data_IF_560985844366
#
_entry.id   IF_560985844366
#
_cell.length_a   1.000
_cell.length_b   1.000
_cell.length_c   1.000
_cell.angle_alpha   90.00
_cell.angle_beta   90.00
_cell.angle_gamma   90.00
#
_symmetry.space_group_name_H-M   'P 1'
#
loop_
_entity.id
_entity.type
_entity.pdbx_description
1 polymer ?
#
# COMPACT_ATOMS: atom_id res chain seq x y z
N UNK A 1 8.77 -38.31 5.70
CA UNK A 1 7.85 -37.55 6.63
C UNK A 1 7.02 -36.38 6.26
N UNK A 2 5.57 -36.79 5.84
CA UNK A 2 4.90 -35.75 5.00
C UNK A 2 4.39 -34.98 6.13
N UNK A 3 4.43 -33.77 5.62
CA UNK A 3 4.44 -32.47 6.54
C UNK A 3 2.64 -32.44 7.27
N UNK A 4 2.77 -32.29 8.36
CA UNK A 4 1.50 -32.45 9.11
C UNK A 4 0.59 -31.12 8.86
N UNK A 5 -0.45 -31.14 7.85
CA UNK A 5 -1.13 -29.96 7.69
C UNK A 5 -2.28 -29.49 8.36
N UNK A 6 -2.21 -30.01 9.77
CA UNK A 6 -3.13 -29.74 10.75
C UNK A 6 -2.56 -28.94 11.86
N UNK A 7 -1.26 -28.42 11.61
CA UNK A 7 -0.64 -27.98 12.50
C UNK A 7 -0.61 -25.91 12.26
N UNK A 8 -0.98 -25.33 13.51
CA UNK A 8 -0.89 -23.99 12.77
C UNK A 8 0.19 -23.10 13.04
N UNK A 9 0.83 -21.80 12.14
CA UNK A 9 1.95 -21.64 12.75
C UNK A 9 2.15 -20.91 13.65
N UNK A 10 3.03 -20.65 14.09
CA UNK A 10 3.55 -20.16 15.30
C UNK A 10 3.09 -18.91 15.35
N UNK A 11 2.10 -18.06 16.59
CA UNK A 11 2.11 -16.86 16.66
C UNK A 11 3.26 -16.17 16.24
N UNK A 12 2.97 -14.98 15.36
CA UNK A 12 4.65 -14.08 15.38
C UNK A 12 4.57 -13.63 16.81
N UNK A 13 6.39 -13.40 16.93
CA UNK A 13 7.05 -13.36 17.71
C UNK A 13 7.08 -11.55 18.41
N UNK A 14 6.23 -10.79 17.25
CA UNK A 14 6.19 -9.49 17.93
C UNK A 14 4.81 -9.10 16.88
N UNK A 15 3.57 -8.84 17.09
CA UNK A 15 2.63 -8.29 17.06
C UNK A 15 2.50 -6.49 16.37
N UNK A 16 3.80 -6.36 17.11
CA UNK A 16 3.89 -4.95 17.35
C UNK A 16 4.86 -3.83 16.07
N UNK A 17 5.31 -4.62 15.48
CA UNK A 17 6.50 -4.30 14.04
C UNK A 17 6.40 -3.56 13.24
N UNK A 18 5.55 -4.54 12.19
CA UNK A 18 5.45 -4.39 10.88
C UNK A 18 3.87 -3.63 10.49
N UNK A 19 4.47 -2.46 9.73
CA UNK A 19 2.97 -1.06 9.55
C UNK A 19 2.58 -2.35 8.13
N UNK A 20 1.17 -2.00 8.61
CA UNK A 20 0.26 -2.67 7.47
C UNK A 20 -0.86 -1.82 7.45
N UNK A 21 -1.29 -2.11 6.08
CA UNK A 21 -1.94 -1.51 4.89
C UNK A 21 -3.45 -2.26 5.08
N UNK A 22 -4.30 -1.80 4.85
CA UNK A 22 -5.47 -2.48 5.20
C UNK A 22 -6.70 -2.20 4.15
N UNK A 23 -7.39 -2.78 3.73
CA UNK A 23 -8.03 -3.56 2.27
C UNK A 23 -9.19 -4.32 2.52
N UNK A 24 -10.77 -3.67 2.34
CA UNK A 24 -11.31 -4.35 2.82
C UNK A 24 -11.53 -5.61 1.75
N UNK A 25 -12.02 -6.97 1.63
CA UNK A 25 -11.62 -8.30 0.96
C UNK A 25 -13.28 -7.79 0.43
N UNK A 26 -13.53 -7.78 -0.62
CA UNK A 26 -14.99 -7.90 -1.66
C UNK A 26 -15.66 -8.89 -1.38
N UNK A 27 -16.37 -8.91 -1.16
CA UNK A 27 -17.49 -9.69 -0.78
C UNK A 27 -17.47 -10.37 0.87
N UNK A 28 -16.18 -9.44 1.67
CA UNK A 28 -16.05 -10.51 3.04
C UNK A 28 -16.86 -9.47 4.02
N UNK A 29 -18.08 -8.89 4.10
CA UNK A 29 -18.81 -8.49 4.97
C UNK A 29 -19.34 -10.19 5.94
N UNK A 30 -19.25 -10.14 7.04
CA UNK A 30 -19.79 -10.94 7.80
C UNK A 30 -20.42 -10.99 8.81
N UNK A 31 -20.89 -9.42 8.77
CA UNK A 31 -21.87 -8.84 9.35
C UNK A 31 -22.17 -7.58 8.92
N UNK A 32 -23.46 -7.56 8.50
CA UNK A 32 -24.17 -5.88 7.90
C UNK A 32 -23.75 -4.99 8.53
N UNK A 33 -23.56 -3.94 8.16
CA UNK A 33 -23.87 -2.93 9.19
C UNK A 33 -25.35 -2.26 9.85
N UNK A 34 -25.25 -2.86 11.40
CA UNK A 34 -26.47 -2.79 12.08
C UNK A 34 -26.32 -1.38 12.96
N UNK A 35 -26.89 -1.08 13.72
CA UNK A 35 -27.84 -0.05 14.77
C UNK A 35 -27.93 -0.79 15.77
N UNK A 36 -27.64 0.13 17.02
CA UNK A 36 -27.86 -0.77 18.33
C UNK A 36 -29.10 -0.39 18.72
N UNK A 37 -30.33 -0.94 19.12
CA UNK A 37 -31.03 -0.84 19.26
C UNK A 37 -31.44 0.47 21.23
N UNK A 38 -32.43 0.75 20.98
CA UNK A 38 -32.18 1.89 22.30
C UNK A 38 -32.83 1.41 23.54
N UNK A 39 -31.79 2.05 24.52
CA UNK A 39 -32.28 1.60 25.55
C UNK A 39 -31.68 0.16 26.26
N UNK A 40 -31.61 -0.86 25.32
CA UNK A 40 -30.54 -1.76 25.16
C UNK A 40 -29.23 -1.49 25.65
N UNK A 41 -28.51 -1.68 26.98
CA UNK A 41 -27.78 -1.82 27.75
C UNK A 41 -26.46 -2.68 27.31
N UNK A 42 -27.18 -3.53 26.77
CA UNK A 42 -26.27 -4.35 26.33
C UNK A 42 -26.47 -5.73 24.81
N UNK A 43 -25.94 -5.92 23.83
CA UNK A 43 -26.46 -6.14 22.69
C UNK A 43 -25.72 -7.39 22.44
N UNK A 44 -26.01 -8.48 21.82
CA UNK A 44 -25.57 -9.58 21.21
C UNK A 44 -25.02 -9.58 20.14
N UNK A 45 -24.60 -10.36 19.40
CA UNK A 45 -24.71 -10.57 17.82
C UNK A 45 -23.43 -11.57 17.69
N UNK A 46 -24.41 -12.68 16.98
CA UNK A 46 -23.34 -13.65 16.49
C UNK A 46 -23.32 -13.77 14.76
N UNK A 47 -22.13 -14.40 14.99
CA UNK A 47 -22.01 -15.07 13.44
C UNK A 47 -20.54 -16.41 13.40
N UNK A 48 -21.01 -17.24 12.42
CA UNK A 48 -20.55 -18.11 12.14
C UNK A 48 -19.32 -18.38 11.34
N UNK A 49 -18.07 -18.80 11.88
CA UNK A 49 -16.94 -18.93 10.75
C UNK A 49 -17.06 -20.42 10.64
N UNK A 50 -17.26 -20.94 9.58
CA UNK A 50 -17.17 -22.25 8.70
C UNK A 50 -15.85 -22.63 9.28
N UNK A 51 -14.62 -24.07 9.70
CA UNK A 51 -13.90 -24.16 9.88
C UNK A 51 -12.83 -23.93 9.03
N UNK A 52 -12.90 -24.48 7.89
CA UNK A 52 -12.19 -23.99 6.66
C UNK A 52 -11.52 -22.48 7.01
N UNK A 53 -12.96 -21.57 7.11
CA UNK A 53 -12.61 -20.46 6.67
C UNK A 53 -11.62 -19.95 7.83
N UNK A 54 -11.97 -19.93 9.10
CA UNK A 54 -11.05 -20.28 10.65
C UNK A 54 -10.24 -20.81 9.80
N UNK A 55 -9.20 -21.51 9.59
CA UNK A 55 -8.54 -22.39 9.63
C UNK A 55 -7.34 -21.40 8.73
N UNK A 56 -8.45 -21.26 7.27
CA UNK A 56 -7.26 -20.28 6.68
C UNK A 56 -6.98 -18.34 6.78
N UNK A 57 -7.89 -17.81 7.44
CA UNK A 57 -8.21 -16.53 8.84
C UNK A 57 -6.63 -17.07 9.26
N UNK A 58 -6.34 -18.05 10.22
CA UNK A 58 -5.81 -18.24 11.19
C UNK A 58 -4.13 -18.49 10.29
N UNK A 59 -3.94 -19.36 9.25
CA UNK A 59 -3.18 -19.48 8.39
C UNK A 59 -2.62 -18.47 7.35
N UNK A 60 -3.51 -17.36 6.91
CA UNK A 60 -3.13 -16.16 6.10
C UNK A 60 -2.81 -15.30 7.50
N UNK A 61 -1.47 -14.91 7.33
CA UNK A 61 -1.00 -13.85 8.20
C UNK A 61 -1.51 -12.18 8.01
N UNK A 62 -1.46 -12.16 7.01
CA UNK A 62 -2.12 -11.11 5.90
C UNK A 62 -3.61 -10.51 6.05
N UNK A 63 -4.70 -11.83 6.40
CA UNK A 63 -6.34 -11.99 6.49
C UNK A 63 -6.48 -11.69 8.23
N UNK A 64 -7.13 -10.72 8.11
CA UNK A 64 -7.84 -9.95 9.74
C UNK A 64 -9.61 -9.94 9.43
N UNK A 65 -10.14 -9.70 10.57
CA UNK A 65 -11.23 -9.78 11.12
C UNK A 65 -11.56 -8.44 11.38
N UNK A 66 -11.85 -7.60 10.85
CA UNK A 66 -12.34 -5.65 11.49
C UNK A 66 -13.57 -6.08 11.78
N UNK A 67 -13.28 -5.81 12.90
CA UNK A 67 -14.66 -4.89 13.83
C UNK A 67 -14.57 -3.53 14.20
N UNK A 68 -15.66 -2.82 13.47
CA UNK A 68 -15.45 -1.59 13.75
C UNK A 68 -16.80 -0.31 13.75
N UNK A 69 -16.91 0.92 14.25
CA UNK A 69 -18.46 1.41 13.56
C UNK A 69 -18.06 2.60 13.36
N UNK A 70 -18.68 3.25 12.81
CA UNK A 70 -18.48 4.44 12.15
C UNK A 70 -20.14 5.34 11.89
N UNK A 71 -20.28 6.78 12.45
CA UNK A 71 -20.69 7.68 12.06
C UNK A 71 -21.44 7.74 10.93
N UNK A 72 -23.22 7.74 11.51
CA UNK A 72 -23.98 7.47 9.94
C UNK A 72 -23.69 8.14 8.74
N UNK A 73 -23.35 9.40 9.00
CA UNK A 73 -22.94 11.03 8.22
C UNK A 73 -21.85 10.70 7.03
N UNK A 74 -20.43 9.87 7.94
CA UNK A 74 -19.42 9.78 7.31
C UNK A 74 -19.43 8.75 6.76
N UNK A 75 -19.61 9.37 4.87
CA UNK A 75 -19.79 8.60 4.08
C UNK A 75 -18.00 8.00 3.21
N UNK A 76 -17.09 8.07 4.45
CA UNK A 76 -15.88 7.41 4.47
C UNK A 76 -16.00 6.29 5.07
N UNK A 77 -17.08 6.28 5.95
CA UNK A 77 -17.12 5.82 7.00
C UNK A 77 -15.59 5.29 7.84
N UNK A 78 -15.09 6.29 8.43
CA UNK A 78 -13.86 5.93 9.29
C UNK A 78 -14.18 5.76 10.44
N UNK A 79 -13.44 5.01 11.56
CA UNK A 79 -13.56 4.32 12.47
C UNK A 79 -13.77 5.25 13.46
N UNK A 80 -14.69 5.32 14.08
CA UNK A 80 -15.26 6.38 15.31
C UNK A 80 -16.18 5.56 16.37
N UNK A 81 -15.43 5.36 17.49
CA UNK A 81 -16.32 4.27 18.53
C UNK A 81 -16.94 5.69 19.77
N UNK A 82 -18.43 5.35 19.82
CA UNK A 82 -18.66 6.10 20.60
C UNK A 82 -17.84 5.94 22.11
N UNK A 83 -17.42 6.93 23.01
CA UNK A 83 -16.95 6.57 24.35
C UNK A 83 -17.74 6.06 25.34
N UNK A 84 -18.76 5.37 25.28
CA UNK A 84 -19.83 4.48 26.06
C UNK A 84 -19.56 3.27 26.09
N UNK A 85 -18.91 2.95 24.71
CA UNK A 85 -19.20 1.33 24.15
C UNK A 85 -17.71 0.50 24.48
N UNK A 86 -18.08 -0.60 25.37
CA UNK A 86 -17.51 -1.09 25.11
C UNK A 86 -17.42 -3.40 24.59
N UNK A 87 -16.77 -3.79 24.31
CA UNK A 87 -16.85 -4.33 23.20
C UNK A 87 -16.55 -5.91 24.17
N UNK A 88 -16.73 -7.24 23.62
CA UNK A 88 -16.14 -8.32 24.25
C UNK A 88 -16.53 -9.53 23.05
N UNK A 89 -15.89 -10.42 22.65
CA UNK A 89 -15.86 -11.90 22.10
C UNK A 89 -15.75 -12.77 22.33
N UNK A 90 -16.42 -13.58 22.38
CA UNK A 90 -15.88 -15.02 23.00
C UNK A 90 -16.17 -14.49 24.40
N UNK A 91 -16.62 -13.96 25.58
CA UNK A 91 -16.42 -13.47 26.90
C UNK A 91 -15.03 -12.87 26.82
N UNK A 92 -14.23 -12.46 26.06
CA UNK A 92 -12.54 -11.91 26.33
C UNK A 92 -13.06 -10.17 26.05
N UNK A 93 -12.80 -9.82 27.44
CA UNK A 93 -13.00 -8.02 26.59
C UNK A 93 -11.75 -7.73 25.62
N UNK A 94 -12.62 -6.67 24.60
CA UNK A 94 -11.43 -5.97 23.93
C UNK A 94 -10.94 -4.45 24.29
N UNK A 95 -9.39 -4.48 23.97
CA UNK A 95 -9.52 -2.97 24.37
C UNK A 95 -9.35 -1.99 22.92
N UNK A 96 -10.05 -0.75 23.34
CA UNK A 96 -10.71 0.09 22.14
C UNK A 96 -9.59 1.22 21.88
N UNK A 97 -8.61 1.39 21.63
CA UNK A 97 -7.48 2.31 21.17
C UNK A 97 -7.86 3.72 20.54
N UNK A 98 -8.04 4.61 21.36
CA UNK A 98 -8.49 5.80 20.86
C UNK A 98 -7.12 6.90 20.95
N UNK A 99 -6.61 7.34 20.34
CA UNK A 99 -5.53 7.84 19.81
C UNK A 99 -5.81 9.43 20.81
N UNK A 100 -4.65 10.23 20.93
CA UNK A 100 -4.24 11.24 21.93
C UNK A 100 -5.46 12.45 21.30
N UNK A 101 -5.55 12.51 19.73
CA UNK A 101 -6.97 13.33 19.06
C UNK A 101 -7.98 12.62 18.83
N UNK A 102 -8.70 12.68 19.87
CA UNK A 102 -10.39 12.06 19.96
C UNK A 102 -11.05 11.29 18.78
N UNK A 103 -10.15 11.95 17.27
CA UNK A 103 -10.75 11.29 16.09
C UNK A 103 -9.85 10.19 15.39
N UNK A 104 -9.10 9.53 16.23
CA UNK A 104 -8.46 8.81 15.49
C UNK A 104 -8.47 7.15 16.09
N UNK A 105 -9.43 6.78 16.01
CA UNK A 105 -10.02 5.73 17.02
C UNK A 105 -9.61 4.50 15.62
N UNK A 106 -9.10 3.20 16.31
CA UNK A 106 -8.41 2.23 15.48
C UNK A 106 -9.85 1.35 15.67
N UNK A 107 -9.78 0.49 14.53
CA UNK A 107 -10.59 -0.44 14.52
C UNK A 107 -10.19 -2.41 15.31
N UNK A 108 -11.11 -2.93 16.01
CA UNK A 108 -10.59 -4.37 16.83
C UNK A 108 -10.62 -5.28 15.37
N UNK A 109 -9.36 -5.61 15.82
CA UNK A 109 -8.91 -6.88 15.09
C UNK A 109 -9.42 -8.48 15.85
N UNK A 110 -10.51 -8.97 15.74
CA UNK A 110 -11.32 -10.11 15.81
C UNK A 110 -10.12 -11.52 16.01
N UNK A 111 -9.54 -11.74 15.18
CA UNK A 111 -8.80 -13.06 14.67
C UNK A 111 -8.49 -13.90 15.38
N UNK A 112 -7.70 -13.13 16.54
CA UNK A 112 -6.61 -14.09 17.51
C UNK A 112 -8.10 -14.55 18.96
N UNK A 113 -9.07 -13.62 19.01
CA UNK A 113 -10.37 -14.34 20.01
C UNK A 113 -11.62 -15.03 19.08
N UNK A 114 -11.10 -15.27 17.66
CA UNK A 114 -12.34 -15.89 17.31
C UNK A 114 -12.01 -17.47 17.46
N UNK A 115 -13.42 -18.28 17.11
CA UNK A 115 -13.05 -19.89 17.12
C UNK A 115 -13.71 -20.65 16.11
N UNK A 116 -13.81 -21.71 15.32
CA UNK A 116 -14.50 -22.39 14.56
C UNK A 116 -15.60 -22.70 14.76
N UNK A 117 -17.06 -22.20 13.86
CA UNK A 117 -18.51 -22.31 14.43
C UNK A 117 -18.74 -21.42 14.72
N UNK A 118 -19.74 -21.33 16.03
CA UNK A 118 -20.28 -19.85 16.76
C UNK A 118 -19.22 -18.89 17.17
N UNK A 119 -19.82 -17.50 16.76
CA UNK A 119 -18.90 -16.56 17.82
C UNK A 119 -19.86 -15.53 18.22
N UNK A 120 -19.99 -15.06 19.32
CA UNK A 120 -20.97 -13.85 19.82
C UNK A 120 -19.45 -12.79 20.11
N UNK A 121 -20.42 -11.42 19.45
CA UNK A 121 -19.59 -10.09 19.89
C UNK A 121 -20.60 -9.60 20.97
N UNK A 122 -20.45 -9.22 22.16
CA UNK A 122 -21.17 -8.10 22.64
C UNK A 122 -20.75 -6.89 23.25
N UNK A 123 -21.69 -6.17 22.68
CA UNK A 123 -21.65 -4.65 22.75
C UNK A 123 -22.38 -4.44 24.07
N UNK A 124 -21.85 -3.59 24.92
CA UNK A 124 -21.72 -2.39 26.26
C UNK A 124 -22.06 -1.32 25.76
N UNK A 125 -23.04 -0.97 26.28
CA UNK A 125 -23.32 0.56 26.42
C UNK A 125 -24.04 1.09 27.73
N UNK A 126 -23.24 2.59 27.91
CA UNK A 126 -23.57 3.23 29.21
C UNK A 126 -24.69 4.26 28.66
N UNK A 127 -24.33 4.94 26.94
CA UNK A 127 -25.14 5.73 26.48
C UNK A 127 -25.57 5.07 25.47
N UNK A 128 -26.91 5.72 24.96
CA UNK A 128 -27.16 5.71 23.34
C UNK A 128 -25.99 5.99 22.46
N UNK A 129 -25.59 5.03 21.19
CA UNK A 129 -24.87 5.78 20.39
C UNK A 129 -25.78 5.24 18.89
N UNK A 130 -27.08 5.90 18.93
CA UNK A 130 -27.49 5.17 17.88
C UNK A 130 -27.65 6.51 16.63
N UNK A 131 -26.48 6.89 16.85
CA UNK A 131 -26.18 7.74 15.06
C UNK A 131 -24.76 6.80 14.62
N UNK A 132 -24.23 5.70 15.55
CA UNK A 132 -23.16 4.91 14.64
C UNK A 132 -24.06 3.49 14.29
N UNK A 133 -23.25 3.07 13.14
CA UNK A 133 -23.61 1.85 12.67
C UNK A 133 -22.14 1.18 13.70
N UNK A 134 -22.02 -0.39 13.05
CA UNK A 134 -21.31 -1.26 13.41
C UNK A 134 -21.23 -2.18 12.22
N UNK A 135 -19.85 -2.89 12.06
CA UNK A 135 -19.83 -3.77 10.70
C UNK A 135 -18.81 -4.45 11.33
N UNK A 136 -18.79 -5.97 11.05
CA UNK A 136 -17.57 -6.96 10.68
C UNK A 136 -17.67 -7.32 9.54
N UNK A 137 -15.97 -7.73 8.94
CA UNK A 137 -15.44 -7.13 7.84
C UNK A 137 -14.12 -8.01 7.72
N UNK A 138 -13.99 -9.34 6.38
CA UNK A 138 -13.05 -9.47 6.57
C UNK A 138 -11.94 -8.59 5.89
N UNK A 139 -10.96 -8.29 6.05
CA UNK A 139 -9.73 -7.40 5.55
C UNK A 139 -8.66 -8.23 4.81
N UNK A 140 -7.80 -7.60 3.68
CA UNK A 140 -6.33 -7.94 3.93
C UNK A 140 -5.80 -6.87 4.34
N UNK A 141 -4.52 -7.70 5.01
CA UNK A 141 -3.45 -6.36 5.62
C UNK A 141 -2.28 -6.98 5.19
N UNK A 142 -1.76 -6.72 3.29
CA UNK A 142 -0.40 -6.77 3.34
C UNK A 142 0.40 -5.36 4.01
N UNK A 143 2.02 -6.06 4.63
CA UNK A 143 2.51 -4.78 5.36
C UNK A 143 3.04 -4.19 3.71
N UNK A 144 3.70 -3.13 4.61
CA UNK A 144 4.10 -1.67 3.69
C UNK A 144 5.42 -2.71 2.62
N UNK A 145 6.12 -3.37 3.44
CA UNK A 145 7.02 -4.24 3.14
C UNK A 145 6.66 -5.01 1.51
N UNK A 146 5.43 -5.46 2.15
CA UNK A 146 5.12 -6.41 0.47
C UNK A 146 4.39 -5.93 0.02
N UNK A 147 3.65 -4.62 -0.02
CA UNK A 147 3.20 -3.61 -1.06
C UNK A 147 4.06 -2.89 -2.09
N UNK A 148 5.61 -2.56 -1.20
CA UNK A 148 6.42 -2.17 -1.93
C UNK A 148 7.15 -2.69 -3.08
N UNK A 149 7.37 -4.29 -2.57
CA UNK A 149 7.77 -5.29 -3.96
C UNK A 149 6.50 -5.37 -4.62
N UNK A 150 5.44 -5.60 -4.25
CA UNK A 150 4.37 -5.44 -5.25
C UNK A 150 4.37 -4.35 -5.95
N UNK A 151 4.94 -2.93 -6.20
CA UNK A 151 4.09 -1.99 -6.61
C UNK A 151 5.39 -1.73 -7.45
N UNK A 152 7.27 -2.43 -7.20
CA UNK A 152 8.06 -2.59 -8.02
C UNK A 152 8.43 -3.45 -8.71
N UNK A 153 7.39 -4.41 -8.84
CA UNK A 153 7.01 -5.75 -9.54
C UNK A 153 6.22 -5.27 -10.57
N UNK A 154 5.43 -4.66 -10.38
CA UNK A 154 3.97 -4.28 -11.11
C UNK A 154 3.71 -2.52 -11.32
N UNK A 155 4.41 -2.10 -11.10
CA UNK A 155 4.11 -0.54 -11.52
C UNK A 155 4.98 0.58 -11.55
N UNK A 156 6.66 -0.84 -11.72
CA UNK A 156 7.75 0.51 -12.20
C UNK A 156 7.15 0.91 -13.94
N UNK A 157 7.28 2.16 -14.06
CA UNK A 157 7.22 3.14 -14.91
C UNK A 157 8.99 3.09 -15.66
N UNK A 158 9.18 2.43 -16.43
CA UNK A 158 9.84 2.60 -17.34
C UNK A 158 10.59 3.72 -18.51
N UNK A 159 12.05 4.08 -18.00
CA UNK A 159 12.78 5.66 -18.21
C UNK A 159 12.27 6.29 -19.27
N UNK A 160 12.03 5.21 -20.44
CA UNK A 160 11.72 5.52 -21.82
C UNK A 160 9.85 6.91 -21.78
N UNK A 161 9.32 5.65 -20.48
CA UNK A 161 7.82 6.37 -20.33
C UNK A 161 7.69 7.55 -19.69
N UNK A 162 8.98 7.53 -18.51
CA UNK A 162 9.22 8.74 -17.95
C UNK A 162 9.88 10.17 -18.58
N UNK A 163 10.47 9.91 -18.85
CA UNK A 163 11.06 10.91 -20.06
C UNK A 163 9.59 11.45 -21.55
N UNK A 164 8.76 10.46 -21.58
CA UNK A 164 7.59 10.95 -22.81
C UNK A 164 6.93 11.80 -21.61
N UNK A 165 6.69 11.15 -20.51
CA UNK A 165 5.79 12.30 -19.65
C UNK A 165 6.64 13.49 -19.64
N UNK A 166 7.84 13.25 -18.94
CA UNK A 166 8.55 15.15 -19.34
C UNK A 166 8.44 15.69 -20.29
N UNK A 167 8.68 15.17 -21.58
CA UNK A 167 8.94 16.27 -22.65
C UNK A 167 7.21 16.71 -22.84
N UNK A 168 6.10 16.14 -22.56
CA UNK A 168 4.45 16.23 -22.34
C UNK A 168 4.45 17.69 -21.89
N UNK A 169 4.91 17.74 -20.74
CA UNK A 169 5.28 18.66 -19.66
C UNK A 169 5.77 19.92 -20.12
N UNK A 170 6.98 20.13 -20.60
CA UNK A 170 7.29 21.15 -21.72
C UNK A 170 6.42 21.47 -22.85
N UNK A 171 5.92 20.40 -23.45
CA UNK A 171 5.01 20.79 -25.20
C UNK A 171 3.56 21.54 -24.22
N UNK A 172 3.05 20.49 -22.99
CA UNK A 172 2.08 21.74 -23.04
C UNK A 172 1.99 22.64 -22.09
N UNK A 173 3.41 23.18 -21.55
CA UNK A 173 3.18 24.81 -21.23
C UNK A 173 3.66 25.46 -22.38
N UNK A 174 4.33 24.97 -23.30
CA UNK A 174 4.46 25.64 -25.24
C UNK A 174 3.22 26.06 -25.37
N UNK A 175 2.55 25.32 -25.56
CA UNK A 175 0.85 25.03 -26.27
C UNK A 175 -0.07 26.08 -24.75
N UNK A 176 0.67 25.89 -24.02
CA UNK A 176 -0.53 26.87 -23.17
C UNK A 176 -0.32 28.28 -23.31
N UNK A 177 1.22 29.04 -23.71
CA UNK A 177 1.56 30.36 -23.59
C UNK A 177 0.80 30.45 -24.87
N UNK A 178 0.79 29.83 -25.81
CA UNK A 178 0.61 30.28 -27.46
C UNK A 178 -0.92 30.75 -27.61
N UNK A 179 -1.99 30.24 -26.36
CA UNK A 179 -2.86 31.18 -26.18
C UNK A 179 -3.38 31.93 -25.71
N UNK A 180 -2.88 33.20 -25.52
CA UNK A 180 -2.82 33.80 -24.63
C UNK A 180 -2.62 35.24 -24.86
N UNK A 181 -2.33 35.51 -26.34
CA UNK A 181 -1.21 36.48 -27.06
C UNK A 181 -1.85 37.05 -28.20
N UNK A 182 -2.94 37.23 -28.63
CA UNK A 182 -3.16 37.83 -30.17
C UNK A 182 -1.80 38.75 -30.59
N UNK A 183 -1.33 39.34 -29.52
CA UNK A 183 -0.16 40.78 -29.65
C UNK A 183 0.91 39.84 -29.49
N UNK A 184 2.15 39.31 -30.41
CA UNK A 184 3.24 38.62 -29.83
C UNK A 184 4.46 39.96 -29.35
N UNK A 185 4.94 39.00 -27.93
CA UNK A 185 6.54 39.09 -28.24
C UNK A 185 7.43 38.48 -26.96
N UNK A 186 6.20 37.99 -26.22
CA UNK A 186 7.22 37.62 -24.92
C UNK A 186 6.30 36.03 -24.21
N UNK A 187 6.77 35.26 -25.05
CA UNK A 187 6.62 33.72 -24.94
C UNK A 187 7.18 33.10 -23.79
N UNK A 188 7.00 33.08 -22.78
CA UNK A 188 8.08 32.29 -21.56
C UNK A 188 8.16 30.50 -22.11
N UNK A 189 9.01 30.70 -22.64
CA UNK A 189 9.89 28.69 -23.07
C UNK A 189 10.46 28.59 -21.91
N UNK A 190 9.43 27.82 -21.02
CA UNK A 190 10.07 26.71 -20.14
C UNK A 190 11.63 25.93 -20.82
N UNK A 191 12.67 26.41 -20.26
CA UNK A 191 13.83 26.04 -21.05
C UNK A 191 14.71 24.82 -19.82
N UNK A 192 13.88 24.76 -18.62
CA UNK A 192 14.45 23.97 -17.81
C UNK A 192 12.96 23.47 -17.11
N UNK A 193 13.37 22.61 -15.69
CA UNK A 193 12.37 21.95 -14.71
C UNK A 193 13.23 21.53 -13.81
N UNK A 194 13.30 22.50 -12.79
CA UNK A 194 13.82 21.70 -11.46
C UNK A 194 13.33 21.28 -10.35
N UNK A 195 14.09 19.99 -10.30
CA UNK A 195 13.17 19.25 -9.48
C UNK A 195 14.37 19.01 -8.19
N UNK A 196 13.74 19.16 -7.15
CA UNK A 196 13.66 18.33 -6.13
C UNK A 196 14.32 16.89 -5.47
N UNK A 197 15.55 16.85 -4.74
CA UNK A 197 15.20 15.08 -4.52
C UNK A 197 15.48 14.89 -3.05
N UNK A 198 14.43 15.49 -2.32
CA UNK A 198 13.92 15.57 -1.60
C UNK A 198 12.19 15.40 -1.57
N UNK A 199 12.13 13.97 -0.59
CA UNK A 199 10.52 13.82 -0.39
C UNK A 199 9.90 15.46 0.28
N UNK A 200 8.33 15.40 -0.28
CA UNK A 200 7.67 16.53 0.03
C UNK A 200 7.07 16.11 1.33
N UNK A 201 7.45 14.60 1.76
CA UNK A 201 6.13 14.41 2.95
C UNK A 201 7.87 14.30 4.21
N UNK A 202 8.78 13.80 4.16
CA UNK A 202 9.67 13.55 5.20
C UNK A 202 10.80 14.53 4.89
N UNK A 203 11.05 15.26 4.20
CA UNK A 203 11.96 16.57 3.94
C UNK A 203 13.68 15.39 3.79
N UNK A 204 13.37 14.52 3.63
CA UNK A 204 14.94 13.60 3.55
C UNK A 204 14.52 13.08 1.72
N UNK A 205 16.21 12.62 1.66
CA UNK A 205 16.18 12.50 0.35
C UNK A 205 15.87 11.14 -0.02
N UNK A 206 14.69 11.33 -1.07
CA UNK A 206 13.75 10.17 -1.45
C UNK A 206 14.70 9.15 -1.61
N UNK A 207 14.25 7.62 -1.65
CA UNK A 207 14.87 6.35 -1.82
C UNK A 207 14.40 5.77 -2.85
N UNK A 208 12.87 5.76 -2.89
CA UNK A 208 12.42 4.68 -3.85
C UNK A 208 10.90 6.09 -4.41
N UNK A 209 11.64 6.48 -5.81
CA UNK A 209 10.49 7.95 -6.28
C UNK A 209 9.03 7.02 -6.87
N UNK A 210 8.60 7.57 -6.44
CA UNK A 210 7.03 7.35 -7.07
C UNK A 210 6.04 8.91 -7.28
N UNK A 211 5.51 8.61 -8.05
CA UNK A 211 3.88 10.04 -8.60
C UNK A 211 2.66 8.86 -8.52
N UNK A 212 1.55 9.38 -8.55
CA UNK A 212 0.47 9.08 -9.22
C UNK A 212 0.61 9.04 -10.69
N UNK A 213 -0.40 8.10 -11.07
CA UNK A 213 -0.48 8.23 -12.70
C UNK A 213 -0.97 9.14 -13.68
N UNK A 214 -1.79 9.53 -12.62
CA UNK A 214 -2.46 11.11 -13.67
C UNK A 214 -2.23 12.00 -12.97
N UNK A 215 -0.54 12.32 -12.18
CA UNK A 215 0.38 13.30 -11.72
C UNK A 215 1.02 14.22 -13.08
N UNK A 216 1.12 15.29 -13.41
CA UNK A 216 1.64 16.00 -14.48
C UNK A 216 2.62 16.62 -14.58
N UNK A 217 3.23 16.28 -12.87
CA UNK A 217 4.17 17.24 -12.46
C UNK A 217 5.67 16.04 -12.81
N UNK A 218 6.93 16.31 -12.80
CA UNK A 218 8.00 15.45 -12.12
C UNK A 218 8.34 15.46 -11.06
N UNK A 219 8.51 16.48 -10.36
CA UNK A 219 8.47 15.95 -8.83
C UNK A 219 8.44 14.70 -8.22
N UNK A 220 8.99 13.49 -7.78
CA UNK A 220 8.47 13.12 -6.84
C UNK A 220 8.54 12.83 -5.32
N UNK A 221 7.54 11.48 -5.09
CA UNK A 221 8.08 11.16 -3.84
C UNK A 221 8.52 10.22 -2.80
N UNK A 222 8.87 9.91 -1.88
CA UNK A 222 9.16 8.65 -1.39
C UNK A 222 8.00 8.01 -1.49
N UNK A 223 8.05 6.54 -1.92
CA UNK A 223 6.98 5.65 -1.97
C UNK A 223 6.55 4.54 -0.54
N UNK A 224 7.66 4.65 0.23
CA UNK A 224 8.03 3.88 1.44
C UNK A 224 6.92 5.19 2.42
N UNK A 225 7.29 6.40 2.63
CA UNK A 225 6.96 6.84 3.11
C UNK A 225 5.74 7.88 2.56
N UNK A 226 5.10 7.78 1.88
CA UNK A 226 3.78 7.87 1.19
C UNK A 226 3.02 6.78 1.50
N UNK A 227 3.19 5.22 1.53
CA UNK A 227 2.39 4.39 2.23
C UNK A 227 2.66 4.24 3.78
N UNK A 228 3.34 4.72 4.29
CA UNK A 228 3.71 4.97 5.53
C UNK A 228 2.16 6.40 6.00
N UNK A 229 2.25 7.60 5.24
CA UNK A 229 1.64 8.28 5.59
C UNK A 229 -0.11 7.43 5.66
N UNK A 230 -0.26 7.06 4.61
CA UNK A 230 -1.40 6.72 4.46
C UNK A 230 -2.13 5.49 4.40
N UNK A 231 -1.28 4.85 5.60
CA UNK A 231 -1.65 3.68 6.66
C UNK A 231 -2.31 4.51 7.70
N UNK A 232 -1.97 5.41 8.14
CA UNK A 232 -2.31 6.47 9.06
C UNK A 232 -3.77 7.45 8.60
N UNK A 233 -3.55 8.00 7.85
CA UNK A 233 -4.61 9.26 7.26
C UNK A 233 -5.84 8.55 6.30
N UNK A 234 -5.43 7.85 5.41
CA UNK A 234 -6.46 7.06 4.36
C UNK A 234 -6.88 8.07 3.40
N UNK A 235 -5.98 8.94 3.23
CA UNK A 235 -6.57 10.02 2.41
C UNK A 235 -6.06 9.62 0.34
N UNK A 236 -5.31 9.36 0.53
CA UNK A 236 -4.59 8.71 -0.99
C UNK A 236 -4.14 9.89 -2.40
N UNK A 237 -3.85 11.08 -1.63
CA UNK A 237 -3.52 11.75 -2.65
C UNK A 237 -1.93 12.35 -2.45
N UNK A 238 -2.38 12.89 -3.90
CA UNK A 238 -0.73 13.14 -3.89
C UNK A 238 -0.56 14.33 -3.13
N UNK A 239 1.40 14.20 -2.60
CA UNK A 239 1.45 15.47 -1.58
C UNK A 239 2.03 16.59 -2.70
N UNK A 240 2.48 16.86 -3.55
CA UNK A 240 2.89 17.48 -4.36
C UNK A 240 1.70 18.20 -5.10
N UNK A 241 0.58 17.51 -5.87
CA UNK A 241 -0.48 18.00 -6.86
C UNK A 241 -1.92 17.93 -6.39
N UNK A 242 -1.73 16.99 -4.80
CA UNK A 242 -3.52 17.20 -4.39
C UNK A 242 -4.34 16.19 -4.94
N UNK A 243 -4.19 15.55 -6.00
CA UNK A 243 -4.58 14.54 -7.26
C UNK A 243 -4.94 13.31 -6.31
N UNK A 244 -6.06 12.79 -6.23
CA UNK A 244 -6.17 11.51 -6.30
C UNK A 244 -5.01 10.41 -6.74
N UNK A 245 -4.38 9.82 -5.69
CA UNK A 245 -3.31 8.67 -5.88
C UNK A 245 -3.33 7.12 -5.09
N UNK A 246 -4.64 6.56 -5.62
CA UNK A 246 -4.79 4.94 -5.03
C UNK A 246 -3.44 3.93 -5.17
N UNK A 247 -3.63 3.36 -4.09
CA UNK A 247 -2.21 2.17 -4.55
C UNK A 247 -2.05 1.52 -6.06
N UNK A 248 -3.58 1.47 -6.46
CA UNK A 248 -3.58 0.51 -7.78
C UNK A 248 -2.69 2.03 -8.95
N UNK A 249 -2.84 3.17 -8.82
CA UNK A 249 -2.50 4.05 -9.96
C UNK A 249 -1.40 4.76 -9.11
N UNK A 250 -0.49 3.78 -8.23
CA UNK A 250 1.48 4.61 -8.06
C UNK A 250 2.24 3.82 -8.96
N UNK A 251 3.08 4.65 -9.29
CA UNK A 251 4.03 4.51 -10.37
C UNK A 251 5.67 4.74 -9.70
N UNK A 252 6.39 3.70 -10.02
CA UNK A 252 7.85 4.22 -9.14
C UNK A 252 8.38 4.16 -10.76
N UNK A 253 9.06 6.01 -11.09
CA UNK A 253 9.69 6.34 -11.55
C UNK A 253 10.97 5.93 -11.87
N UNK A 254 11.11 5.38 -12.77
CA UNK A 254 12.64 4.72 -13.11
C UNK A 254 13.60 6.22 -14.23
N UNK A 255 13.16 7.11 -13.68
CA UNK A 255 14.00 8.18 -15.02
C UNK A 255 14.57 8.42 -13.42
N UNK A 256 13.47 8.91 -12.54
CA UNK A 256 13.97 9.92 -11.47
C UNK A 256 14.91 8.92 -10.76
N UNK A 257 14.87 7.43 -10.31
CA UNK A 257 15.62 6.73 -9.91
C UNK A 257 16.89 6.58 -10.20
N UNK A 258 17.44 6.62 -11.94
CA UNK A 258 18.34 6.93 -11.87
C UNK A 258 19.06 7.81 -11.67
N UNK A 259 18.77 8.87 -11.41
CA UNK A 259 19.48 10.31 -11.48
C UNK A 259 19.86 10.09 -10.08
N UNK A 260 18.97 9.94 -9.04
CA UNK A 260 18.91 9.75 -7.59
C UNK A 260 19.81 8.77 -7.32
N UNK A 261 20.41 7.95 -8.12
CA UNK A 261 21.19 6.61 -7.88
C UNK A 261 22.53 7.44 -8.31
N UNK A 262 22.89 8.13 -9.47
CA UNK A 262 24.08 8.58 -10.13
C UNK A 262 24.35 9.45 -8.99
N UNK A 263 23.59 10.08 -8.59
CA UNK A 263 24.33 10.82 -7.31
C UNK A 263 23.76 10.96 -6.12
N UNK A 264 23.70 9.52 -5.56
CA UNK A 264 23.31 9.07 -4.15
C UNK A 264 24.91 9.64 -3.55
N UNK A 265 26.00 9.31 -3.11
CA UNK A 265 27.30 9.95 -2.58
C UNK A 265 26.92 11.76 -2.64
N UNK A 266 26.00 12.09 -2.45
CA UNK A 266 26.69 13.51 -2.79
C UNK A 266 25.15 14.47 -2.46
N UNK A 267 25.95 15.87 -1.76
CA UNK A 267 24.99 16.76 -0.75
C UNK A 267 23.63 17.23 -1.92
N UNK A 268 24.02 16.99 -3.46
CA UNK A 268 22.76 17.48 -4.22
C UNK A 268 21.24 17.68 -3.86
N UNK A 269 20.78 18.56 -3.38
CA UNK A 269 18.97 18.08 -3.27
C UNK A 269 18.53 18.72 -4.30
N UNK A 270 19.11 19.15 -5.58
CA UNK A 270 17.84 19.70 -6.61
C UNK A 270 19.00 19.20 -7.70
N UNK A 271 18.33 19.02 -9.17
CA UNK A 271 18.81 18.90 -10.32
C UNK A 271 17.85 19.59 -11.40
N UNK A 272 18.26 20.23 -12.53
CA UNK A 272 17.46 20.98 -13.47
C UNK A 272 17.24 19.67 -14.76
N UNK A 273 16.61 19.97 -15.37
CA UNK A 273 15.90 18.89 -16.40
C UNK A 273 16.04 19.93 -17.60
N UNK A 274 16.34 19.49 -18.46
CA UNK A 274 16.07 20.26 -19.80
C UNK A 274 14.73 19.57 -20.78
N UNK A 275 14.62 20.14 -21.84
CA UNK A 275 13.39 19.23 -22.92
C UNK A 275 14.26 18.64 -23.61
N UNK A 276 15.39 18.13 -23.76
CA UNK A 276 16.21 16.63 -24.05
C UNK A 276 15.71 15.76 -23.18
N UNK A 277 15.30 15.40 -22.00
CA UNK A 277 15.49 15.22 -20.59
C UNK A 277 17.22 15.23 -19.91
N UNK A 278 17.82 15.72 -20.86
CA UNK A 278 19.51 15.93 -19.76
C UNK A 278 19.18 16.11 -18.51
N UNK A 279 20.00 16.31 -17.78
CA UNK A 279 19.96 16.84 -16.03
C UNK A 279 21.19 17.19 -15.89
N UNK A 280 21.54 18.20 -14.86
CA UNK A 280 22.47 18.82 -14.22
C UNK A 280 22.46 18.72 -12.69
N UNK A 281 22.92 18.29 -11.48
CA UNK A 281 22.85 18.72 -10.52
C UNK A 281 22.69 20.62 -10.11
N UNK A 282 21.97 20.99 -9.25
CA UNK A 282 22.07 22.38 -8.93
C UNK A 282 22.95 22.43 -8.24
N UNK A 283 24.24 23.53 -8.01
CA UNK A 283 24.84 23.56 -6.81
C UNK A 283 24.63 24.05 -6.07
N UNK A 284 24.73 24.03 -4.29
CA UNK A 284 24.73 24.54 -3.19
C UNK A 284 25.25 25.55 -3.09
N UNK A 285 24.86 26.51 -3.39
CA UNK A 285 25.33 27.93 -2.65
C UNK A 285 25.80 27.87 -1.29
N UNK A 286 27.24 27.96 -1.56
CA UNK A 286 27.45 28.48 0.50
C UNK A 286 27.40 29.81 0.48
N UNK A 287 26.77 30.65 1.40
CA UNK A 287 27.08 31.46 1.88
C UNK A 287 28.01 32.60 2.74
N UNK A 288 29.24 31.55 2.25
CA UNK A 288 30.61 31.87 2.97
C UNK A 288 31.06 32.62 1.77
N UNK A 289 31.23 34.39 1.98
CA UNK A 289 31.72 34.77 1.58
C UNK A 289 33.29 35.16 1.56
N UNK A 290 33.87 33.82 1.48
CA UNK A 290 35.63 33.62 0.85
C UNK A 290 35.56 34.00 -0.11
N UNK A 291 36.62 35.05 -0.48
CA UNK A 291 37.24 36.04 -1.80
C UNK A 291 37.75 34.58 -2.49
N UNK A 292 36.96 34.55 -3.74
CA UNK A 292 37.02 33.23 -4.63
C UNK A 292 38.49 33.76 -5.41
N UNK A 293 39.77 32.89 -5.11
CA UNK A 293 40.84 32.43 -5.49
C UNK A 293 40.14 31.79 -6.95
N UNK A 294 40.90 32.78 -8.11
CA UNK A 294 40.28 32.26 -9.71
C UNK A 294 41.07 30.74 -10.07
N UNK A 295 41.82 30.18 -9.39
CA UNK A 295 42.46 28.86 -9.85
C UNK A 295 41.66 27.71 -8.46
N UNK A 296 40.93 27.62 -7.47
CA UNK A 296 40.36 27.14 -6.77
C UNK A 296 39.57 25.75 -7.05
N UNK A 297 39.76 24.24 -6.90
CA UNK A 297 39.25 23.07 -7.45
C UNK A 297 38.34 22.68 -7.07
N UNK A 298 37.17 23.61 -6.81
CA UNK A 298 35.35 22.91 -6.21
C UNK A 298 34.48 23.45 -6.98
N UNK A 299 34.69 23.81 -8.56
CA UNK A 299 33.59 23.42 -8.95
C UNK A 299 34.19 22.32 -10.49
N UNK A 300 34.59 21.64 -10.15
CA UNK A 300 34.78 20.67 -11.47
C UNK A 300 33.78 20.36 -11.90
N UNK A 301 33.15 20.85 -12.68
CA UNK A 301 32.46 20.22 -14.08
C UNK A 301 31.65 19.41 -13.63
N UNK A 302 30.18 19.17 -13.34
CA UNK A 302 29.36 18.03 -12.80
C UNK A 302 28.42 18.30 -14.28
N UNK A 303 29.35 17.59 -15.49
CA UNK A 303 28.45 17.13 -16.88
C UNK A 303 27.29 16.95 -16.74
N UNK A 304 26.86 17.43 -18.26
CA UNK A 304 25.26 17.56 -18.05
C UNK A 304 25.49 15.91 -18.38
N UNK A 305 24.16 15.33 -18.15
CA UNK A 305 24.07 13.87 -17.97
C UNK A 305 23.04 13.31 -18.89
N UNK A 306 22.78 12.99 -20.15
CA UNK A 306 21.99 12.35 -20.85
C UNK A 306 21.33 11.24 -20.62
N UNK A 307 19.80 11.06 -21.22
CA UNK A 307 19.22 9.79 -20.79
C UNK A 307 20.16 8.77 -21.19
N UNK A 308 20.63 8.76 -22.23
CA UNK A 308 21.43 7.37 -22.81
C UNK A 308 22.41 6.92 -22.36
N UNK A 309 23.12 8.18 -21.23
CA UNK A 309 24.24 8.06 -20.41
C UNK A 309 23.74 7.65 -19.17
N UNK A 310 22.66 7.36 -18.52
CA UNK A 310 22.12 6.93 -17.08
C UNK A 310 22.60 4.91 -16.75
N UNK A 311 23.18 4.97 -16.08
CA UNK A 311 22.91 3.66 -15.31
C UNK A 311 22.02 3.50 -14.45
N UNK A 312 20.82 2.52 -14.84
CA UNK A 312 19.53 2.39 -14.04
C UNK A 312 19.81 1.43 -13.32
N UNK A 313 18.96 1.71 -11.84
CA UNK A 313 19.36 0.59 -10.93
C UNK A 313 18.65 -0.79 -11.34
N UNK A 314 19.26 -1.43 -10.51
CA UNK A 314 18.87 -3.19 -10.69
C UNK A 314 17.49 -3.58 -10.15
N UNK A 315 16.29 -3.55 -10.41
CA UNK A 315 14.99 -3.77 -9.72
C UNK A 315 15.26 -4.86 -9.12
N UNK A 316 15.18 -5.68 -9.49
CA UNK A 316 15.46 -7.45 -9.52
C UNK A 316 16.31 -7.83 -7.99
N UNK A 317 17.26 -6.97 -7.95
CA UNK A 317 18.25 -6.55 -6.52
C UNK A 317 17.59 -6.29 -5.42
N UNK A 318 16.86 -4.97 -5.81
CA UNK A 318 15.94 -4.42 -4.28
C UNK A 318 15.26 -5.17 -4.65
N UNK A 319 14.22 -5.96 -5.30
CA UNK A 319 12.98 -6.69 -5.13
C UNK A 319 13.68 -7.68 -3.78
N UNK A 320 14.77 -8.12 -3.85
CA UNK A 320 15.71 -9.14 -3.00
C UNK A 320 15.72 -8.47 -1.75
N UNK A 321 16.37 -7.29 -1.66
CA UNK A 321 16.74 -6.33 -0.36
C UNK A 321 15.18 -6.38 0.13
N UNK A 322 13.86 -6.19 -0.28
CA UNK A 322 13.01 -6.02 -0.12
C UNK A 322 12.50 -7.59 0.54
N UNK A 323 13.04 -8.66 0.04
CA UNK A 323 12.59 -9.85 0.42
C UNK A 323 12.70 -10.20 1.65
N UNK A 324 11.82 -11.52 2.54
CA UNK A 324 12.55 -11.76 3.79
C UNK A 324 14.09 -12.08 3.98
N UNK A 325 14.81 -11.37 4.17
CA UNK A 325 16.51 -11.64 5.18
C UNK A 325 16.61 -12.93 4.93
N UNK A 326 17.78 -13.32 4.62
CA UNK A 326 18.33 -14.77 4.80
C UNK A 326 18.36 -15.12 6.21
N UNK A 327 17.35 -15.95 6.88
CA UNK A 327 16.86 -16.47 8.23
C UNK A 327 18.31 -16.76 8.72
N UNK A 328 18.53 -16.46 9.54
CA UNK A 328 20.01 -16.66 10.65
C UNK A 328 19.93 -17.82 10.95
N UNK A 329 20.52 -19.29 10.17
CA UNK A 329 20.73 -20.46 10.52
C UNK A 329 19.59 -21.35 8.93
N UNK A 330 19.70 -21.07 8.01
CA UNK A 330 19.72 -21.84 6.67
C UNK A 330 20.90 -21.92 6.34
N UNK A 331 21.85 -22.78 6.02
CA UNK A 331 22.83 -23.13 5.57
C UNK A 331 22.73 -22.90 4.07
N UNK A 332 23.71 -22.85 3.21
CA UNK A 332 23.55 -22.47 2.05
C UNK A 332 23.87 -23.57 1.34
N UNK A 333 23.06 -24.15 0.14
CA UNK A 333 23.44 -25.30 -0.83
C UNK A 333 25.00 -24.94 -1.02
N UNK A 334 25.73 -26.16 -0.74
CA UNK A 334 27.21 -26.05 -1.22
C UNK A 334 27.43 -26.75 -2.03
N UNK A 335 28.43 -25.83 -2.73
CA UNK A 335 28.83 -26.03 -4.48
C UNK A 335 29.37 -27.66 -4.39
N UNK A 336 28.67 -28.82 -5.25
CA UNK A 336 29.45 -29.30 -5.73
C UNK A 336 29.45 -28.74 -8.02
N UNK A 337 30.56 -29.49 -8.35
CA UNK A 337 30.91 -28.97 -9.85
C UNK A 337 29.88 -30.19 -11.07
N UNK A 338 29.98 -30.03 -11.80
CA UNK A 338 29.21 -31.12 -12.63
C UNK A 338 30.18 -32.49 -13.67
N UNK A 339 30.14 -33.61 -13.00
CA UNK A 339 30.58 -34.27 -13.82
C UNK A 339 29.76 -34.95 -15.44
N UNK A 340 30.32 -35.02 -16.89
CA UNK A 340 30.04 -34.88 -17.77
C UNK A 340 29.66 -36.39 -18.22
N UNK A 341 28.70 -36.21 -18.81
CA UNK A 341 28.12 -37.74 -20.37
C UNK A 341 27.48 -38.92 -19.66
N UNK A 342 26.56 -39.63 -19.90
CA UNK A 342 26.24 -40.77 -21.32
C UNK A 342 24.96 -40.36 -21.57
N UNK A 343 24.92 -40.81 -23.22
CA UNK A 343 23.94 -41.01 -23.60
C UNK A 343 23.40 -42.60 -23.38
N UNK A 344 21.84 -42.87 -23.86
CA UNK A 344 20.98 -44.12 -23.68
C UNK A 344 19.49 -43.99 -23.88
N UNK A 345 19.09 -44.21 -24.98
CA UNK A 345 17.89 -43.97 -25.51
C UNK A 345 16.67 -44.89 -25.30
N UNK A 346 15.38 -44.32 -25.23
CA UNK A 346 14.48 -45.20 -25.55
C UNK A 346 12.62 -44.88 -25.23
N UNK A 347 12.04 -45.20 -26.27
CA UNK A 347 10.56 -45.05 -26.09
C UNK A 347 9.50 -43.80 -25.03
N UNK A 348 8.35 -43.03 -25.88
CA UNK A 348 7.67 -43.57 -26.80
C UNK A 348 6.29 -43.77 -26.20
N UNK A 349 5.35 -42.27 -26.19
CA UNK A 349 4.18 -43.26 -25.76
C UNK A 349 3.42 -41.26 -25.35
N UNK A 350 2.08 -41.80 -26.37
CA UNK A 350 1.25 -40.49 -26.62
C UNK A 350 0.40 -39.73 -25.74
N UNK A 351 0.14 -38.69 -25.67
CA UNK A 351 -1.29 -37.86 -25.92
C UNK A 351 -1.64 -37.22 -24.67
N UNK A 352 -2.62 -36.30 -24.16
CA UNK A 352 -2.09 -35.26 -24.47
C UNK A 352 -2.71 -34.26 -23.07
N UNK A 353 -2.12 -32.92 -23.36
CA UNK A 353 -2.28 -31.93 -22.04
C UNK A 353 -3.20 -31.26 -22.05
N UNK A 354 -4.22 -30.87 -20.85
CA UNK A 354 -4.84 -29.19 -20.98
C UNK A 354 -4.01 -28.38 -20.32
N UNK A 355 -3.89 -26.95 -20.93
CA UNK A 355 -3.15 -26.01 -20.21
C UNK A 355 -3.46 -25.56 -18.90
N UNK A 356 -2.40 -24.98 -18.08
CA UNK A 356 -2.68 -24.85 -16.80
C UNK A 356 -3.43 -22.99 -16.40
N UNK A 357 -4.53 -22.89 -16.63
CA UNK A 357 -5.14 -21.19 -16.56
C UNK A 357 -5.32 -21.46 -14.55
N UNK A 358 -4.42 -20.40 -14.05
CA UNK A 358 -4.35 -20.82 -12.43
C UNK A 358 -5.60 -18.78 -12.51
N UNK A 359 -6.76 -19.36 -12.75
CA UNK A 359 -8.29 -18.48 -12.02
C UNK A 359 -8.22 -19.25 -10.31
N UNK A 360 -7.74 -19.04 -9.61
CA UNK A 360 -8.43 -18.93 -8.42
C UNK A 360 -9.16 -18.13 -7.60
N UNK A 361 -10.54 -18.17 -8.65
CA UNK A 361 -11.66 -17.73 -7.82
C UNK A 361 -11.64 -18.80 -6.27
N UNK A 362 -11.37 -18.23 -5.18
CA UNK A 362 -12.11 -18.33 -4.09
C UNK A 362 -13.32 -17.88 -3.53
N UNK A 363 -14.90 -18.74 -4.42
CA UNK A 363 -15.94 -17.57 -3.58
C UNK A 363 -16.37 -17.89 -2.16
N UNK A 364 -16.09 -16.79 -1.63
CA UNK A 364 -16.53 -16.56 0.14
C UNK A 364 -18.22 -16.16 -0.14
N UNK A 365 -18.92 -17.38 -0.11
CA UNK A 365 -20.32 -16.79 0.00
C UNK A 365 -20.70 -17.18 1.73
N UNK A 366 -20.74 -16.13 2.12
CA UNK A 366 -21.51 -16.00 3.51
C UNK A 366 -23.33 -16.20 3.50
N UNK A 367 -23.66 -17.61 4.11
CA UNK A 367 -24.87 -17.63 3.81
C UNK A 367 -26.25 -15.96 4.84
N UNK A 368 -26.51 -14.83 3.84
CA UNK A 368 -27.66 -14.20 4.89
C UNK A 368 -28.66 -14.70 5.60
N UNK A 369 -28.35 -14.13 7.01
CA UNK A 369 -29.55 -14.71 7.98
C UNK A 369 -30.75 -13.56 8.00
N UNK A 370 -31.67 -13.72 7.72
CA UNK A 370 -32.73 -12.67 7.92
C UNK A 370 -33.59 -13.01 9.33
N UNK A 371 -33.72 -12.05 9.96
CA UNK A 371 -34.06 -12.11 11.60
C UNK A 371 -35.72 -12.13 11.36
N UNK A 372 -36.52 -13.23 11.57
CA UNK A 372 -37.75 -13.30 11.72
C UNK A 372 -38.46 -14.20 13.13
N UNK A 373 -38.44 -14.08 14.03
CA UNK A 373 -39.38 -14.44 15.12
C UNK A 373 -40.77 -13.56 15.57
N UNK A 374 -41.20 -14.77 15.92
CA UNK A 374 -42.98 -14.70 16.72
C UNK A 374 -43.88 -15.01 15.83
N UNK A 375 -43.95 -16.22 15.68
CA UNK A 375 -45.36 -16.88 16.86
C UNK A 375 -46.72 -16.66 16.87
N UNK A 376 -47.33 -17.39 15.97
CA UNK A 376 -48.89 -17.83 16.71
C UNK A 376 -50.24 -17.34 16.66
N UNK A 377 -51.03 -17.53 16.23
CA UNK A 377 -52.39 -17.49 17.02
C UNK A 377 -54.13 -17.41 16.28
N UNK A 378 -54.07 -18.27 15.37
CA UNK A 378 -55.89 -18.51 15.61
C UNK A 378 -56.73 -17.26 15.09
N UNK A 379 -57.91 -17.72 14.43
CA UNK A 379 -59.35 -17.31 14.54
C UNK A 379 -59.83 -16.97 13.24
N UNK A 380 -60.77 -17.78 12.06
CA UNK A 380 -62.12 -17.63 11.99
C UNK A 380 -63.17 -17.67 12.49
N UNK A 381 -64.43 -17.21 12.12
CA UNK A 381 -65.03 -17.33 10.75
C UNK A 381 -66.03 -15.90 10.68
N UNK A 382 -66.95 -15.93 9.98
CA UNK A 382 -67.54 -17.07 8.42
C UNK A 382 -67.15 -16.26 7.25
#
# INVERSE_FOLDING_TARGET
MKPNLSALPPPPSNPNEELRLTFPVRDGVVLEPFRLEHNLAVSNHVFHLRPSVHQTLMWRSDLELQFKCYHHEDRQMNTNWPASVQVSVNATPLTIERGDNKTSHKPLHLKHVCQPGRNTIQITVTACCCSHLFVLQLVHRPSVRSVLQGLLKKRLLPAEHCITKIKRNFSSVAASAGNTTLNGEDGVEQTAIKVSLKCPITFRRIQLPARGHDCKHVQCFDLESYLQLNCERGTWRCPVCNKTALLEGLEVDQYMWGILNAIQNSEFEEVTIDPTCSWRPVPIKSELHIKEDPDGPLAKRFKTMSPSQMTMPNVMEMIAQLGPGPVPGAQGPSPYPPHPGQHGSGNGGDYPGPGNSYHGQGNFDFPHHNPSGGVGGGGGPP
#
